data_IF_350477555673
#
_entry.id   IF_350477555673
#
_cell.length_a   1.000
_cell.length_b   1.000
_cell.length_c   1.000
_cell.angle_alpha   90.00
_cell.angle_beta   90.00
_cell.angle_gamma   90.00
#
_symmetry.space_group_name_H-M   'P 1'
#
loop_
_entity.id
_entity.type
_entity.pdbx_description
1 polymer ?
#
# COMPACT_ATOMS: atom_id res chain seq x y z
N UNK A 1 3.14 -16.75 -0.33
CA UNK A 1 4.05 -16.80 -1.24
C UNK A 1 5.17 -16.29 0.23
N UNK A 2 6.12 -17.47 0.52
CA UNK A 2 7.03 -17.45 1.44
C UNK A 2 7.97 -16.29 1.38
N UNK A 3 8.08 -15.16 1.27
CA UNK A 3 9.17 -13.81 0.78
C UNK A 3 8.70 -12.79 1.14
N UNK A 4 7.37 -12.52 1.43
CA UNK A 4 6.82 -10.93 2.10
C UNK A 4 6.39 -11.24 3.52
N UNK A 5 6.68 -10.12 4.05
CA UNK A 5 6.45 -9.67 5.54
C UNK A 5 4.87 -9.29 5.86
N UNK A 6 5.45 -9.04 6.44
CA UNK A 6 3.78 -7.94 6.89
C UNK A 6 3.69 -6.70 6.31
N UNK A 7 2.68 -5.77 5.57
CA UNK A 7 2.99 -4.55 5.58
C UNK A 7 2.09 -3.66 6.15
N UNK A 8 2.46 -2.84 6.62
CA UNK A 8 1.56 -1.65 7.67
C UNK A 8 1.38 -0.69 6.51
N UNK A 9 -0.35 -0.30 6.42
CA UNK A 9 -0.87 0.85 5.57
C UNK A 9 -1.56 1.87 6.38
N UNK A 10 -0.40 2.90 6.02
CA UNK A 10 -1.18 4.40 6.65
C UNK A 10 -1.39 5.44 5.84
N UNK A 11 -2.24 6.95 6.30
CA UNK A 11 -2.12 7.77 5.88
C UNK A 11 -1.33 8.84 6.17
N UNK A 12 -0.17 9.62 5.36
CA UNK A 12 0.46 10.50 6.03
C UNK A 12 0.81 11.62 4.98
N UNK A 13 0.85 13.13 5.25
CA UNK A 13 0.82 14.29 4.55
C UNK A 13 0.01 14.18 3.37
N UNK A 14 -1.37 13.56 4.16
CA UNK A 14 -2.14 13.39 2.25
C UNK A 14 -1.71 12.47 1.17
N UNK A 15 -0.79 11.74 1.51
CA UNK A 15 -0.29 10.22 0.96
C UNK A 15 -0.74 8.93 1.51
N UNK A 16 -0.86 7.95 0.32
CA UNK A 16 -0.83 6.68 1.49
C UNK A 16 0.43 5.86 1.36
N UNK A 17 0.62 5.36 2.23
CA UNK A 17 2.20 5.13 2.69
C UNK A 17 2.39 3.58 2.83
N UNK A 18 3.01 2.55 2.52
CA UNK A 18 3.27 1.28 3.01
C UNK A 18 4.52 1.28 3.54
N UNK A 19 4.79 0.35 4.95
CA UNK A 19 6.09 0.11 5.37
C UNK A 19 5.99 -1.37 5.54
N UNK A 20 6.97 -1.90 4.91
CA UNK A 20 7.36 -3.25 5.55
C UNK A 20 7.71 -3.57 6.62
N UNK A 21 7.45 -4.88 7.19
CA UNK A 21 7.70 -5.25 8.62
C UNK A 21 7.60 -6.43 8.81
N UNK A 22 9.14 -6.75 9.50
CA UNK A 22 9.74 -5.88 10.46
C UNK A 22 10.63 -4.68 9.91
N UNK A 23 11.20 -3.52 10.29
CA UNK A 23 11.95 -2.92 9.60
C UNK A 23 12.55 -1.96 10.64
N UNK A 24 13.96 -2.39 10.38
CA UNK A 24 15.12 -1.49 11.86
C UNK A 24 15.16 -0.24 10.93
N UNK A 25 14.67 0.22 10.07
CA UNK A 25 15.16 1.89 9.26
C UNK A 25 13.65 1.98 8.70
N UNK A 26 12.42 2.27 9.82
CA UNK A 26 11.12 2.54 9.02
C UNK A 26 10.85 3.47 8.20
N UNK A 27 11.72 4.96 8.52
CA UNK A 27 11.71 6.11 7.00
C UNK A 27 12.30 5.97 6.30
N UNK A 28 13.27 4.58 5.65
CA UNK A 28 13.99 4.23 5.09
C UNK A 28 13.11 3.02 3.95
N UNK A 29 12.24 2.80 4.12
CA UNK A 29 11.30 1.50 4.49
C UNK A 29 9.92 1.77 3.81
N UNK A 30 9.93 3.30 4.20
CA UNK A 30 8.41 3.76 3.68
C UNK A 30 8.14 3.93 1.63
N UNK A 31 7.20 3.75 1.28
CA UNK A 31 6.47 3.76 0.14
C UNK A 31 5.61 4.77 -0.05
N UNK A 32 5.76 6.18 -0.52
CA UNK A 32 4.97 7.04 -0.87
C UNK A 32 4.08 6.38 -2.01
N UNK A 33 2.54 6.83 -1.77
CA UNK A 33 1.65 6.55 -2.74
C UNK A 33 0.85 8.03 -3.29
N UNK A 34 0.91 8.20 -4.26
CA UNK A 34 -0.28 9.32 -4.76
C UNK A 34 -1.59 8.72 -4.86
N UNK A 35 -2.42 9.31 -4.75
CA UNK A 35 -4.09 8.95 -4.87
C UNK A 35 -4.32 9.47 -5.93
N UNK A 36 -5.50 8.67 -7.11
CA UNK A 36 -5.36 9.19 -8.07
C UNK A 36 -7.08 9.39 -8.11
N UNK A 37 -7.80 8.10 -8.37
CA UNK A 37 -9.07 8.31 -7.83
C UNK A 37 -9.64 7.45 -7.36
N UNK A 38 -10.93 7.18 -6.23
CA UNK A 38 -11.42 6.59 -5.64
C UNK A 38 -10.34 5.73 -4.85
N UNK A 39 -10.28 4.19 -4.99
CA UNK A 39 -9.55 3.03 -4.15
C UNK A 39 -8.62 3.37 -4.58
N UNK A 40 -7.56 4.18 -6.17
CA UNK A 40 -6.52 3.48 -6.67
C UNK A 40 -5.36 4.83 -6.26
N UNK A 41 -4.52 4.11 -6.13
CA UNK A 41 -3.44 5.07 -5.43
C UNK A 41 -1.97 4.80 -6.62
N UNK A 42 -0.69 5.58 -6.75
CA UNK A 42 0.54 5.35 -7.55
C UNK A 42 1.40 5.59 -6.85
N UNK A 43 2.31 4.02 -6.59
CA UNK A 43 3.40 5.02 -5.97
C UNK A 43 4.15 6.16 -6.44
N UNK A 44 4.74 6.95 -5.34
CA UNK A 44 5.60 8.04 -6.20
C UNK A 44 7.25 7.27 -6.19
N UNK A 45 7.87 8.07 -7.41
CA UNK A 45 9.13 6.98 -7.21
C UNK A 45 10.51 7.95 -6.88
N UNK A 46 11.62 8.08 -6.96
CA UNK A 46 13.12 8.69 -6.09
C UNK A 46 12.84 10.21 -7.12
N UNK A 47 12.30 9.92 -8.33
CA UNK A 47 12.27 10.81 -9.57
C UNK A 47 11.01 11.50 -9.54
N UNK A 48 10.20 11.21 -8.63
CA UNK A 48 8.63 11.82 -8.51
C UNK A 48 7.95 11.37 -9.75
N UNK A 49 8.26 10.26 -10.58
CA UNK A 49 7.10 10.15 -11.19
C UNK A 49 6.34 9.05 -10.78
N UNK A 50 5.56 8.74 -11.74
CA UNK A 50 3.68 8.12 -11.00
C UNK A 50 4.85 6.64 -11.11
N UNK A 51 4.68 5.49 -10.48
CA UNK A 51 5.00 4.21 -10.30
C UNK A 51 3.53 3.37 -10.82
N UNK A 52 3.69 2.18 -10.07
CA UNK A 52 3.09 0.73 -9.54
C UNK A 52 1.60 1.31 -9.00
N UNK A 53 0.50 0.80 -9.81
CA UNK A 53 -0.83 1.08 -9.20
C UNK A 53 -0.95 0.17 -7.93
N UNK A 54 -1.52 0.57 -6.83
CA UNK A 54 -2.10 -0.19 -5.85
C UNK A 54 -3.66 0.58 -5.84
N UNK A 55 -4.45 -0.64 -5.89
CA UNK A 55 -6.05 -0.43 -5.84
C UNK A 55 -6.74 -1.17 -4.63
N UNK A 56 -7.26 -0.96 -4.05
CA UNK A 56 -7.93 -1.26 -2.72
C UNK A 56 -9.32 -1.87 -2.87
N UNK A 57 -9.92 -3.13 -2.78
CA UNK A 57 -11.22 -3.40 -3.03
C UNK A 57 -11.31 -3.72 -1.68
N UNK A 58 -12.78 -3.67 -1.92
CA UNK A 58 -13.61 -3.43 -0.10
C UNK A 58 -14.56 -4.03 -0.17
N UNK A 59 -15.09 -4.74 0.78
CA UNK A 59 -16.35 -6.24 1.04
C UNK A 59 -17.61 -5.55 0.84
N UNK A 60 -18.59 -5.96 0.61
CA UNK A 60 -20.33 -5.55 0.37
C UNK A 60 -20.67 -4.62 1.43
N UNK A 61 -19.66 -4.46 2.67
CA UNK A 61 -20.28 -3.04 3.55
C UNK A 61 -19.26 -2.11 3.97
N UNK A 62 -18.59 -1.81 2.60
CA UNK A 62 -17.65 -0.91 2.76
C UNK A 62 -16.24 -1.07 3.10
N UNK A 63 -15.77 -2.16 4.15
CA UNK A 63 -14.39 -2.10 4.17
C UNK A 63 -13.28 -2.66 3.16
N UNK A 64 -12.26 -2.36 3.86
CA UNK A 64 -10.99 -2.81 3.10
C UNK A 64 -10.30 -4.23 3.64
N UNK A 65 -10.68 -4.84 2.29
CA UNK A 65 -10.46 -6.06 2.55
C UNK A 65 -9.29 -7.18 2.49
N UNK A 66 -8.49 -6.24 1.18
CA UNK A 66 -7.58 -6.85 0.43
C UNK A 66 -7.21 -5.42 -0.47
N UNK A 67 -5.76 -5.62 -1.11
CA UNK A 67 -5.49 -4.84 -2.41
C UNK A 67 -5.02 -5.37 -3.39
N UNK A 68 -5.04 -4.90 -4.34
CA UNK A 68 -4.10 -5.50 -5.47
C UNK A 68 -2.66 -4.74 -6.20
N UNK A 69 -1.57 -5.19 -6.41
CA UNK A 69 -0.61 -4.53 -7.03
C UNK A 69 -0.14 -5.86 -7.64
N UNK A 70 0.74 -5.17 -8.89
CA UNK A 70 1.17 -6.41 -9.84
C UNK A 70 0.72 -7.35 -10.13
N UNK A 71 -0.76 -7.99 -9.94
CA UNK A 71 -1.52 -8.69 -10.05
C UNK A 71 -1.68 -9.47 -9.11
N UNK A 72 -0.60 -9.53 -7.76
CA UNK A 72 -1.34 -9.66 -6.50
C UNK A 72 -1.94 -9.62 -5.70
N UNK A 73 -3.01 -10.34 -4.70
CA UNK A 73 -3.84 -10.04 -4.00
C UNK A 73 -2.68 -10.03 -2.42
N UNK A 74 -2.94 -8.97 -1.72
CA UNK A 74 -2.46 -8.75 -0.58
C UNK A 74 -3.82 -8.99 0.55
N UNK A 75 -3.96 -9.05 1.08
CA UNK A 75 -4.98 -9.80 2.60
C UNK A 75 -4.85 -8.89 3.46
N UNK A 76 -5.82 -7.80 3.95
CA UNK A 76 -5.59 -7.36 5.46
C UNK A 76 -5.68 -8.75 6.39
N UNK A 77 -4.63 -7.81 7.62
CA UNK A 77 -4.47 -8.76 8.69
C UNK A 77 -5.70 -8.31 9.69
N UNK A 78 -6.95 -9.45 9.69
CA UNK A 78 -7.55 -8.92 11.03
C UNK A 78 -7.28 -9.00 12.43
N UNK A 79 -6.76 -8.32 13.50
CA UNK A 79 -6.39 -8.26 14.79
C UNK A 79 -7.85 -8.56 15.70
#
# INVERSE_FOLDING_TARGET
>A
MPWWGEVFLTGWQGNLVSLDLPSDQPAESMTCYRHIQGDTFRRIRDDGELGETLVFERDPKGNINRYKMHGNYFVKIER
#
